data_IF_136872069079
#
_entry.id   IF_136872069079
#
_cell.length_a   1.000
_cell.length_b   1.000
_cell.length_c   1.000
_cell.angle_alpha   90.00
_cell.angle_beta   90.00
_cell.angle_gamma   90.00
#
_symmetry.space_group_name_H-M   'P 1'
#
loop_
_entity.id
_entity.type
_entity.pdbx_description
1 polymer ?
#
# COMPACT_ATOMS: atom_id res chain seq x y z
N UNK A 1 23.40 -18.71 13.21
CA UNK A 1 21.85 -18.49 13.13
C UNK A 1 21.26 -19.40 12.05
N UNK A 2 19.84 -19.72 12.38
CA UNK A 2 19.33 -20.92 11.65
C UNK A 2 18.01 -19.85 10.71
N UNK A 3 18.87 -19.12 9.55
CA UNK A 3 18.10 -18.24 8.44
C UNK A 3 16.30 -18.99 8.28
N UNK A 4 16.40 -20.20 8.08
CA UNK A 4 14.89 -21.09 7.76
C UNK A 4 13.95 -20.76 9.20
N UNK A 5 14.58 -20.40 10.10
CA UNK A 5 13.69 -20.38 11.84
C UNK A 5 13.04 -18.53 11.58
N UNK A 6 14.31 -17.88 11.26
CA UNK A 6 13.88 -16.79 11.16
C UNK A 6 13.16 -16.03 9.92
N UNK A 7 13.09 -16.87 8.96
CA UNK A 7 11.96 -17.21 7.54
C UNK A 7 10.91 -17.54 8.24
N UNK A 8 10.55 -18.95 8.92
CA UNK A 8 9.18 -19.03 9.56
C UNK A 8 8.50 -18.12 10.27
N UNK A 9 9.24 -17.31 11.28
CA UNK A 9 9.01 -16.45 12.32
C UNK A 9 8.13 -15.18 11.47
N UNK A 10 8.78 -14.84 10.34
CA UNK A 10 8.87 -13.72 9.98
C UNK A 10 7.34 -13.86 9.13
N UNK A 11 7.10 -15.16 8.46
CA UNK A 11 6.15 -15.33 7.55
C UNK A 11 4.99 -15.82 8.06
N UNK A 12 4.93 -15.95 9.43
CA UNK A 12 3.84 -16.75 10.55
C UNK A 12 3.56 -15.11 11.28
N UNK A 13 4.51 -13.53 11.39
CA UNK A 13 3.61 -12.67 11.89
C UNK A 13 2.33 -12.20 10.84
N UNK A 14 1.57 -12.10 11.92
CA UNK A 14 -0.15 -11.51 11.30
C UNK A 14 0.24 -10.12 10.28
N UNK A 15 -0.19 -10.25 9.16
CA UNK A 15 -0.26 -8.78 8.22
C UNK A 15 1.24 -9.30 7.30
N UNK A 16 1.90 -10.08 7.55
CA UNK A 16 3.21 -10.82 6.55
C UNK A 16 2.11 -11.68 5.67
N UNK A 17 2.10 -11.16 4.03
CA UNK A 17 1.58 -12.09 3.07
C UNK A 17 2.75 -13.21 2.18
N UNK A 18 4.42 -12.30 2.50
CA UNK A 18 5.37 -13.17 1.67
C UNK A 18 6.60 -12.47 2.38
N UNK A 19 7.70 -13.50 1.96
CA UNK A 19 9.27 -12.52 2.32
C UNK A 19 9.87 -12.86 0.57
N UNK A 20 10.50 -11.55 0.28
CA UNK A 20 10.58 -11.51 -1.04
C UNK A 20 12.69 -12.03 -0.55
N UNK A 21 13.33 -11.10 0.08
CA UNK A 21 14.43 -11.17 0.69
C UNK A 21 15.15 -11.05 2.09
N UNK A 22 15.74 -11.84 2.68
CA UNK A 22 16.05 -12.20 3.85
C UNK A 22 17.70 -12.51 3.63
N UNK A 23 18.06 -11.26 4.23
CA UNK A 23 20.04 -10.64 4.09
C UNK A 23 20.28 -11.06 5.90
N UNK A 24 21.56 -12.24 6.45
CA UNK A 24 21.82 -12.02 7.49
C UNK A 24 23.53 -11.34 7.55
N UNK A 25 23.91 -10.97 8.34
CA UNK A 25 25.30 -10.49 8.34
C UNK A 25 25.38 -10.75 10.00
N UNK A 26 26.80 -11.78 9.88
CA UNK A 26 27.35 -11.75 11.18
C UNK A 26 28.05 -10.92 11.91
N UNK A 27 27.97 -10.05 12.67
CA UNK A 27 28.74 -9.49 14.04
C UNK A 27 29.09 -10.36 14.98
N UNK A 28 30.53 -10.62 15.20
CA UNK A 28 30.66 -11.97 16.23
C UNK A 28 29.79 -12.69 16.32
N UNK A 29 29.34 -12.56 17.75
CA UNK A 29 28.19 -14.35 18.39
C UNK A 29 26.93 -13.63 17.94
N UNK A 30 26.67 -12.64 16.73
CA UNK A 30 25.45 -12.47 17.11
C UNK A 30 25.04 -11.85 15.62
N UNK A 31 24.28 -11.68 14.62
CA UNK A 31 23.79 -11.47 13.67
C UNK A 31 22.49 -10.19 13.28
N UNK A 32 23.05 -9.39 12.18
CA UNK A 32 21.81 -8.63 11.45
C UNK A 32 21.09 -9.23 10.78
N UNK A 33 19.78 -8.60 10.60
CA UNK A 33 19.01 -9.60 9.85
C UNK A 33 18.09 -8.27 8.77
N UNK A 34 18.53 -8.06 7.69
CA UNK A 34 17.91 -7.53 6.40
C UNK A 34 16.69 -8.24 6.40
N UNK A 35 15.13 -7.64 6.28
CA UNK A 35 14.35 -8.51 5.97
C UNK A 35 13.18 -7.66 4.71
N UNK A 36 12.52 -8.56 3.84
CA UNK A 36 12.24 -7.82 3.03
C UNK A 36 10.47 -8.43 2.99
N UNK A 37 9.22 -7.95 3.60
CA UNK A 37 8.17 -8.56 3.82
C UNK A 37 6.84 -7.93 2.90
N UNK A 38 6.38 -8.98 2.31
CA UNK A 38 5.09 -8.75 1.77
C UNK A 38 3.97 -8.27 2.24
N UNK A 39 2.97 -7.37 2.34
CA UNK A 39 1.97 -6.53 3.14
C UNK A 39 0.82 -6.33 1.93
N UNK A 40 -0.16 -6.34 2.24
CA UNK A 40 -1.23 -6.05 1.48
C UNK A 40 -0.97 -4.36 0.80
N UNK A 41 -1.26 -4.27 -0.23
CA UNK A 41 -0.78 -2.96 -0.60
C UNK A 41 -2.19 -1.53 -0.60
N UNK A 42 -2.98 -2.24 0.08
CA UNK A 42 -4.00 -0.92 0.32
C UNK A 42 -3.80 -0.50 1.68
N UNK A 43 -3.30 -1.58 2.64
CA UNK A 43 -3.32 -0.83 4.36
C UNK A 43 -3.01 0.99 4.14
N UNK A 44 -2.23 1.27 5.27
CA UNK A 44 -1.74 2.83 5.20
C UNK A 44 -0.82 2.50 5.81
N UNK A 45 0.51 3.19 5.65
CA UNK A 45 1.74 2.90 5.91
C UNK A 45 2.04 2.97 7.56
N UNK A 46 1.45 3.41 7.85
CA UNK A 46 0.92 3.67 9.86
C UNK A 46 0.64 1.82 9.88
N UNK A 47 -0.12 1.35 9.10
CA UNK A 47 -0.41 -0.37 9.90
C UNK A 47 0.83 -0.67 8.87
N UNK A 48 1.78 -1.05 8.15
CA UNK A 48 2.60 -1.30 7.60
C UNK A 48 3.53 -0.87 8.56
N UNK A 49 4.31 0.09 8.70
CA UNK A 49 4.86 0.35 9.84
C UNK A 49 4.59 -0.47 11.30
N UNK A 50 3.58 -0.58 11.68
CA UNK A 50 3.26 -1.59 12.81
C UNK A 50 3.18 -3.22 12.38
N UNK A 51 2.94 -3.76 11.27
CA UNK A 51 3.51 -4.88 11.23
C UNK A 51 4.94 -5.40 10.87
N UNK A 52 6.23 -4.83 10.35
CA UNK A 52 7.22 -4.03 10.71
C UNK A 52 7.84 -4.00 12.03
N UNK A 53 7.19 -3.00 12.93
CA UNK A 53 7.62 -3.46 14.43
C UNK A 53 6.95 -4.65 14.71
N UNK A 54 6.12 -5.67 14.65
CA UNK A 54 5.74 -6.58 14.88
C UNK A 54 6.48 -8.06 14.75
N UNK A 55 6.67 -8.12 13.32
CA UNK A 55 8.12 -8.85 12.60
C UNK A 55 9.38 -8.86 13.72
N UNK A 56 9.65 -7.59 13.82
CA UNK A 56 11.30 -7.06 14.31
C UNK A 56 11.29 -7.89 15.84
N UNK A 57 9.89 -7.29 16.56
CA UNK A 57 9.67 -7.41 18.27
C UNK A 57 9.43 -9.19 18.67
N UNK A 58 8.79 -9.78 17.09
CA UNK A 58 8.97 -11.41 17.57
C UNK A 58 10.44 -12.09 16.74
N UNK A 59 10.87 -11.54 16.36
CA UNK A 59 12.67 -12.01 15.12
C UNK A 59 13.12 -11.92 16.83
N UNK A 60 13.21 -10.37 17.31
CA UNK A 60 14.31 -10.38 18.44
C UNK A 60 13.69 -11.41 19.61
N UNK A 61 13.02 -11.57 19.97
CA UNK A 61 12.21 -12.56 20.85
C UNK A 61 12.42 -14.33 20.89
N UNK A 62 12.27 -14.39 19.86
CA UNK A 62 12.18 -15.82 19.32
C UNK A 62 13.49 -16.45 18.91
N UNK A 63 14.73 -14.87 18.14
CA UNK A 63 16.39 -15.65 18.34
C UNK A 63 16.97 -14.85 18.99
N UNK A 64 17.86 -14.97 20.13
CA UNK A 64 18.48 -14.54 21.24
C UNK A 64 19.68 -13.94 20.20
N UNK A 65 20.33 -15.19 19.62
CA UNK A 65 21.71 -14.78 18.46
C UNK A 65 21.59 -13.36 17.49
N UNK A 66 20.06 -13.23 17.38
CA UNK A 66 19.72 -12.03 16.45
C UNK A 66 20.00 -10.74 17.03
N UNK A 67 20.67 -9.92 16.73
CA UNK A 67 21.37 -8.66 17.56
C UNK A 67 20.07 -7.46 17.09
N UNK A 68 19.33 -6.98 15.69
CA UNK A 68 19.03 -6.11 15.23
C UNK A 68 18.04 -6.79 13.84
N UNK A 69 17.09 -6.35 13.64
CA UNK A 69 16.75 -6.67 12.34
C UNK A 69 15.57 -5.38 11.58
N UNK A 70 16.14 -5.11 10.51
CA UNK A 70 15.73 -4.05 9.76
C UNK A 70 14.54 -4.44 9.12
N UNK A 71 13.44 -4.55 9.00
CA UNK A 71 12.14 -4.95 8.26
C UNK A 71 11.75 -3.78 7.26
N UNK A 72 11.71 -3.90 5.90
CA UNK A 72 10.84 -3.10 4.93
C UNK A 72 9.72 -3.72 4.69
N UNK A 73 8.51 -2.80 4.13
CA UNK A 73 7.67 -3.79 3.69
C UNK A 73 7.43 -2.84 2.34
N UNK A 74 7.21 -4.45 1.37
CA UNK A 74 6.69 -4.03 0.20
C UNK A 74 4.99 -4.44 -0.09
N UNK A 75 4.62 -3.09 -0.56
CA UNK A 75 3.18 -3.62 -1.16
C UNK A 75 3.04 -4.73 -2.14
N UNK A 76 4.35 -4.90 -3.04
CA UNK A 76 4.35 -5.97 -4.00
C UNK A 76 5.93 -6.66 -4.56
N UNK A 77 5.97 -7.50 -4.96
CA UNK A 77 7.13 -8.56 -5.33
C UNK A 77 7.88 -6.76 -6.53
N UNK A 78 9.23 -6.44 -5.60
CA UNK A 78 9.58 -5.24 -6.46
C UNK A 78 10.99 -5.80 -7.19
N UNK A 79 11.19 -7.16 -7.07
CA UNK A 79 12.77 -6.96 -7.35
C UNK A 79 13.12 -7.02 -8.37
N UNK A 80 12.16 -6.47 -9.30
CA UNK A 80 12.14 -6.55 -11.03
C UNK A 80 12.61 -5.16 -10.92
N UNK A 81 13.69 -4.48 -11.48
CA UNK A 81 14.57 -3.15 -11.81
C UNK A 81 13.62 -2.54 -12.60
N UNK A 82 12.84 -3.34 -14.06
CA UNK A 82 12.39 -2.95 -14.75
C UNK A 82 10.61 -2.86 -14.79
N UNK A 83 10.57 -2.75 -13.42
CA UNK A 83 9.31 -2.91 -12.72
C UNK A 83 8.23 -1.75 -13.45
N UNK A 84 6.98 -2.12 -14.07
CA UNK A 84 5.92 -0.73 -14.44
C UNK A 84 5.69 0.10 -13.68
N UNK A 85 5.98 -0.32 -12.32
CA UNK A 85 5.12 0.48 -11.11
C UNK A 85 6.65 1.86 -11.11
N UNK A 86 7.65 1.60 -11.31
CA UNK A 86 8.67 2.82 -11.32
C UNK A 86 9.15 3.66 -12.58
N UNK A 87 8.12 3.43 -13.74
CA UNK A 87 7.59 4.35 -14.32
C UNK A 87 6.27 5.49 -14.44
N UNK A 88 5.42 5.41 -13.96
CA UNK A 88 3.83 5.63 -13.27
C UNK A 88 4.64 6.93 -12.88
N UNK A 89 3.70 8.12 -12.98
CA UNK A 89 3.94 9.40 -12.73
C UNK A 89 3.39 9.39 -11.29
N UNK A 90 3.86 10.91 -11.00
CA UNK A 90 4.05 11.12 -9.14
C UNK A 90 2.82 11.58 -8.70
N UNK A 91 2.17 11.63 -8.05
CA UNK A 91 1.24 12.34 -7.16
C UNK A 91 0.68 13.59 -8.00
N UNK A 92 1.52 14.54 -8.17
CA UNK A 92 1.15 15.69 -8.47
C UNK A 92 0.45 15.44 -9.65
N UNK A 93 1.27 15.28 -10.79
CA UNK A 93 1.26 14.29 -11.79
C UNK A 93 -0.38 13.70 -12.28
N UNK A 94 -0.38 12.99 -11.48
CA UNK A 94 -1.78 12.03 -11.42
C UNK A 94 -2.63 12.83 -10.80
N UNK A 95 -2.85 13.66 -10.13
CA UNK A 95 -3.71 14.84 -9.27
C UNK A 95 -4.09 15.47 -10.50
N UNK A 96 -3.55 15.53 -11.51
CA UNK A 96 -3.87 16.66 -12.59
C UNK A 96 -4.82 16.00 -13.93
N UNK A 97 -4.20 14.60 -13.85
CA UNK A 97 -4.61 13.65 -14.76
C UNK A 97 -6.08 13.25 -14.03
N UNK A 98 -6.68 13.35 -12.59
CA UNK A 98 -7.57 13.29 -12.08
C UNK A 98 -8.56 14.53 -12.41
N UNK A 99 -7.90 15.86 -12.15
CA UNK A 99 -9.02 16.77 -12.45
C UNK A 99 -10.40 16.78 -13.36
N UNK A 100 -9.85 16.60 -14.91
CA UNK A 100 -11.03 15.88 -15.63
C UNK A 100 -11.95 15.06 -15.46
N UNK A 101 -11.31 13.86 -14.58
CA UNK A 101 -11.98 13.00 -14.79
C UNK A 101 -13.11 13.10 -13.19
N UNK A 102 -12.66 13.83 -12.30
CA UNK A 102 -13.73 13.90 -11.24
C UNK A 102 -14.33 15.26 -11.70
N UNK A 103 -14.23 16.03 -12.91
CA UNK A 103 -15.37 16.98 -12.91
C UNK A 103 -16.89 16.80 -12.89
N UNK A 104 -17.49 17.87 -12.08
CA UNK A 104 -18.84 17.73 -11.51
C UNK A 104 -18.78 17.46 -10.05
N UNK A 105 -17.85 16.63 -10.24
CA UNK A 105 -17.80 16.56 -8.32
C UNK A 105 -18.08 17.41 -7.49
N UNK A 106 -18.36 17.30 -6.26
CA UNK A 106 -17.66 17.69 -4.84
C UNK A 106 -16.09 18.04 -5.01
N UNK A 107 -15.42 19.40 -4.68
CA UNK A 107 -13.77 18.99 -4.05
C UNK A 107 -13.99 17.99 -2.91
N UNK A 108 -12.34 17.08 -3.64
CA UNK A 108 -12.10 15.77 -2.60
C UNK A 108 -11.92 16.21 -1.53
N UNK A 109 -11.79 15.79 0.04
CA UNK A 109 -11.96 15.95 1.14
C UNK A 109 -10.16 15.68 1.22
N UNK A 110 -10.42 13.85 0.95
CA UNK A 110 -8.90 13.60 0.89
C UNK A 110 -8.92 12.19 -0.81
N UNK A 111 -7.63 12.23 -1.18
CA UNK A 111 -7.30 11.48 -2.05
C UNK A 111 -5.95 10.66 -1.86
N UNK A 112 -6.46 9.45 -1.90
CA UNK A 112 -5.27 7.94 -1.70
C UNK A 112 -4.97 7.21 -3.04
N UNK A 113 -3.44 7.22 -3.39
CA UNK A 113 -3.32 6.46 -4.49
C UNK A 113 -2.62 5.39 -3.98
N UNK A 114 -3.02 4.28 -4.69
CA UNK A 114 -2.42 2.98 -4.38
C UNK A 114 -1.77 2.80 -6.55
N UNK A 115 -0.62 2.19 -5.69
CA UNK A 115 0.26 1.97 -7.46
C UNK A 115 0.46 0.91 -7.10
N UNK A 116 0.01 -0.31 -7.73
CA UNK A 116 -0.39 -1.70 -7.60
C UNK A 116 -0.54 -1.99 -9.15
N UNK A 117 0.05 -3.48 -9.80
CA UNK A 117 0.37 -3.97 -10.74
C UNK A 117 0.83 -3.02 -11.85
N UNK A 118 1.58 -2.04 -11.69
CA UNK A 118 2.08 -0.94 -12.56
C UNK A 118 0.69 0.15 -13.17
N UNK A 119 -0.06 0.02 -12.40
CA UNK A 119 -1.16 0.93 -12.79
C UNK A 119 -1.80 1.98 -11.09
N UNK A 120 -2.42 2.55 -11.19
CA UNK A 120 -2.93 3.31 -9.69
C UNK A 120 -4.33 2.97 -9.61
N UNK A 121 -4.65 2.72 -8.52
CA UNK A 121 -6.31 2.71 -7.97
C UNK A 121 -6.36 3.45 -7.02
N UNK A 122 -7.54 4.72 -7.36
CA UNK A 122 -7.84 5.75 -6.59
C UNK A 122 -9.04 5.45 -5.72
N UNK A 123 -8.75 5.93 -4.10
CA UNK A 123 -10.02 6.36 -3.63
C UNK A 123 -10.08 7.79 -3.36
N UNK A 124 -11.14 7.85 -3.58
CA UNK A 124 -11.51 9.59 -3.35
C UNK A 124 -13.15 9.60 -2.80
N UNK A 125 -12.21 10.34 -1.27
CA UNK A 125 -13.31 10.82 -0.40
C UNK A 125 -13.91 11.98 -0.50
N UNK A 126 -15.25 12.02 -0.56
CA UNK A 126 -16.18 13.11 -1.00
C UNK A 126 -17.24 13.35 0.18
N UNK A 127 -17.55 14.24 0.91
CA UNK A 127 -18.88 14.80 2.14
C UNK A 127 -19.87 13.89 1.98
N UNK A 128 -20.33 13.58 3.06
CA UNK A 128 -21.47 12.83 3.38
C UNK A 128 -22.18 13.68 2.58
N UNK A 129 -22.97 14.44 2.42
CA UNK A 129 -24.13 15.24 1.70
C UNK A 129 -24.25 14.82 0.71
N UNK A 130 -23.14 14.68 -0.41
CA UNK A 130 -23.01 13.71 -1.58
C UNK A 130 -23.80 12.69 -2.00
N UNK A 131 -23.50 11.77 -0.74
CA UNK A 131 -24.24 10.18 -0.94
C UNK A 131 -25.52 10.38 -0.17
N UNK A 132 -26.09 11.59 -0.03
CA UNK A 132 -27.68 11.83 0.31
C UNK A 132 -28.39 11.69 -0.75
N UNK A 133 -27.82 12.17 -1.86
CA UNK A 133 -28.39 12.05 -3.33
C UNK A 133 -27.94 10.84 -4.33
N UNK A 134 -28.98 9.80 -4.41
CA UNK A 134 -28.45 8.69 -5.31
C UNK A 134 -28.85 8.84 -6.22
N UNK A 135 -29.26 9.94 -6.93
CA UNK A 135 -29.35 9.78 -8.50
C UNK A 135 -28.13 10.85 -8.41
N UNK A 136 -27.72 11.66 -7.84
CA UNK A 136 -26.11 12.53 -8.14
C UNK A 136 -24.85 11.57 -8.58
N UNK A 137 -24.98 10.40 -7.50
CA UNK A 137 -24.07 9.24 -6.69
C UNK A 137 -24.40 8.63 -8.13
N UNK A 138 -25.44 7.59 -8.45
CA UNK A 138 -25.63 7.13 -10.10
C UNK A 138 -25.26 7.68 -10.88
N UNK A 139 -25.40 9.13 -11.50
CA UNK A 139 -25.11 9.66 -12.55
C UNK A 139 -23.39 9.99 -12.29
N UNK A 140 -22.61 10.11 -11.62
CA UNK A 140 -21.48 10.21 -10.99
C UNK A 140 -20.91 9.26 -11.48
N UNK A 141 -21.31 7.87 -11.03
CA UNK A 141 -20.75 6.70 -11.11
C UNK A 141 -20.56 6.43 -12.87
N UNK A 142 -21.49 6.67 -13.75
CA UNK A 142 -21.80 6.21 -14.69
C UNK A 142 -20.61 7.48 -15.41
N UNK A 143 -20.74 9.02 -15.31
CA UNK A 143 -19.91 9.91 -16.20
C UNK A 143 -18.40 9.10 -15.70
N UNK A 144 -17.72 8.83 -14.66
CA UNK A 144 -17.01 8.68 -13.95
C UNK A 144 -16.50 7.53 -14.90
N UNK A 145 -16.66 6.23 -15.25
CA UNK A 145 -16.83 5.04 -15.67
C UNK A 145 -17.09 5.20 -17.13
N UNK A 146 -17.51 6.15 -17.70
CA UNK A 146 -17.24 6.56 -19.19
C UNK A 146 -15.74 7.34 -19.41
N UNK A 147 -15.28 8.05 -18.81
CA UNK A 147 -14.26 9.24 -18.56
C UNK A 147 -13.12 8.19 -18.49
N UNK A 148 -13.18 7.62 -17.69
CA UNK A 148 -11.89 6.95 -17.02
C UNK A 148 -11.83 5.59 -18.36
N UNK A 149 -12.76 5.09 -18.93
CA UNK A 149 -12.78 4.32 -20.26
C UNK A 149 -11.48 3.29 -19.54
N UNK A 150 -10.64 3.10 -20.78
CA UNK A 150 -9.42 2.74 -20.78
C UNK A 150 -8.25 3.40 -20.28
N UNK A 151 -8.30 3.97 -19.52
CA UNK A 151 -7.20 4.86 -19.04
C UNK A 151 -6.34 4.25 -18.60
N UNK A 152 -5.12 4.70 -19.76
CA UNK A 152 -3.52 4.07 -19.31
C UNK A 152 -2.99 3.41 -18.12
N UNK A 153 -2.73 4.40 -17.21
CA UNK A 153 -1.95 4.60 -15.83
C UNK A 153 -3.33 4.55 -14.68
N UNK A 154 -4.67 4.97 -14.99
CA UNK A 154 -5.43 4.77 -13.76
C UNK A 154 -6.38 3.38 -13.99
N UNK A 155 -6.59 2.73 -12.90
CA UNK A 155 -7.37 1.27 -13.32
C UNK A 155 -8.86 1.64 -13.01
N UNK A 156 -8.98 1.75 -11.64
CA UNK A 156 -10.14 2.49 -10.69
C UNK A 156 -10.45 3.56 -10.35
N UNK A 157 -11.35 4.16 -10.23
CA UNK A 157 -11.98 4.88 -8.90
C UNK A 157 -12.58 4.75 -8.19
N UNK A 158 -12.68 4.92 -6.84
CA UNK A 158 -13.91 3.88 -5.93
C UNK A 158 -14.11 5.98 -4.97
N UNK A 159 -15.77 6.55 -5.13
CA UNK A 159 -16.00 7.28 -4.08
C UNK A 159 -16.64 6.62 -2.75
N UNK A 160 -15.83 7.36 -1.70
CA UNK A 160 -15.64 7.18 -0.14
C UNK A 160 -16.40 8.39 0.14
N UNK A 161 -17.49 7.83 1.72
CA UNK A 161 -17.80 8.62 2.39
C UNK A 161 -16.38 8.61 3.56
N UNK A 162 -16.10 10.02 4.23
CA UNK A 162 -15.93 10.14 5.51
C UNK A 162 -16.61 10.40 6.49
N UNK A 163 -16.80 9.65 7.53
CA UNK A 163 -17.50 9.67 8.63
C UNK A 163 -16.61 10.38 9.83
N UNK A 164 -16.26 11.56 10.21
CA UNK A 164 -15.88 11.66 11.63
C UNK A 164 -16.90 11.91 12.72
N UNK A 165 -16.49 11.56 13.53
CA UNK A 165 -16.97 11.51 15.13
C UNK A 165 -17.00 12.60 15.25
N UNK A 166 -18.14 13.97 15.60
CA UNK A 166 -18.40 15.01 16.17
C UNK A 166 -17.70 15.23 17.18
#
# INVERSE_FOLDING_TARGET
VQVDAIRATLLATPGVLGLHELRTRRMAHQALVDAHVQVDGRISVSEGHRIAESSRARVLREHPEVLDVLVHIDPEDDLDPDSAAQRLPGREALLEELRPLLAGLPAPERVLLHYLGGRVEVEVFLNHHFFENGAALQMAETQLAERLGQHSTIRSISLNCLIAPK
#
